data_IF_370562151199
#
_entry.id   IF_370562151199
#
_cell.length_a   1.000
_cell.length_b   1.000
_cell.length_c   1.000
_cell.angle_alpha   90.00
_cell.angle_beta   90.00
_cell.angle_gamma   90.00
#
_symmetry.space_group_name_H-M   'P 1'
#
loop_
_entity.id
_entity.type
_entity.pdbx_description
1 polymer ?
#
# COMPACT_ATOMS: atom_id res chain seq x y z
N UNK A 1 -8.00 37.51 7.77
CA UNK A 1 -8.46 36.72 7.26
C UNK A 1 -7.42 36.50 5.98
N UNK A 2 -6.84 35.79 6.45
CA UNK A 2 -5.08 35.20 5.27
C UNK A 2 -5.85 33.67 4.97
N UNK A 3 -6.54 33.22 3.92
CA UNK A 3 -6.56 32.01 3.23
C UNK A 3 -5.44 31.55 3.31
N UNK A 4 -4.82 30.65 4.33
CA UNK A 4 -3.43 30.08 3.75
C UNK A 4 -4.69 28.79 3.05
N UNK A 5 -3.84 29.15 1.28
CA UNK A 5 -3.76 28.32 0.51
C UNK A 5 -2.82 26.94 0.95
N UNK A 6 -3.46 26.16 1.33
CA UNK A 6 -2.42 25.02 1.57
C UNK A 6 -2.09 24.16 0.18
N UNK A 7 -1.17 24.20 -0.07
CA UNK A 7 -0.46 23.95 -1.63
C UNK A 7 -0.32 22.59 -1.28
N UNK A 8 -0.90 21.43 -1.82
CA UNK A 8 -1.41 20.09 -1.62
C UNK A 8 0.27 19.65 -2.07
N UNK A 9 0.78 18.44 -1.66
CA UNK A 9 1.87 18.30 -2.12
C UNK A 9 1.63 17.54 -3.74
N UNK A 10 1.96 17.84 -4.68
CA UNK A 10 2.03 17.60 -6.05
C UNK A 10 1.28 15.92 -5.85
N UNK A 11 0.67 15.48 -6.43
CA UNK A 11 -0.14 14.45 -6.42
C UNK A 11 0.28 13.35 -7.18
N UNK A 12 2.17 13.41 -7.39
CA UNK A 12 2.53 13.31 -8.80
C UNK A 12 2.81 11.55 -9.51
N UNK A 13 2.34 10.50 -8.63
CA UNK A 13 2.13 9.48 -8.99
C UNK A 13 1.00 8.80 -9.72
N UNK A 14 -0.07 9.66 -9.67
CA UNK A 14 -1.37 9.11 -10.47
C UNK A 14 -1.45 8.84 -11.98
N UNK A 15 -1.42 8.05 -12.59
CA UNK A 15 -2.01 7.64 -13.67
C UNK A 15 -3.54 6.97 -13.43
N UNK A 16 -4.46 9.08 -14.39
CA UNK A 16 -5.27 8.86 -14.41
C UNK A 16 -6.34 7.69 -15.60
N UNK A 17 -5.23 6.58 -15.79
CA UNK A 17 -6.30 5.61 -17.34
C UNK A 17 -5.71 4.48 -16.23
N UNK A 18 -6.96 3.48 -16.53
CA UNK A 18 -7.14 1.96 -15.91
C UNK A 18 -5.86 0.97 -17.08
N UNK A 19 -5.83 0.19 -16.60
CA UNK A 19 -4.50 -1.09 -17.12
C UNK A 19 -4.76 -1.19 -18.93
N UNK A 20 -6.07 -1.10 -18.85
CA UNK A 20 -6.24 -1.87 -20.93
C UNK A 20 -6.47 -0.34 -21.69
N UNK A 21 -6.98 1.00 -21.23
CA UNK A 21 -6.26 2.29 -21.84
C UNK A 21 -4.74 2.71 -21.81
N UNK A 22 -4.40 2.22 -21.07
CA UNK A 22 -2.63 2.02 -20.80
C UNK A 22 -2.42 1.82 -21.86
N UNK A 23 -2.59 0.57 -21.78
CA UNK A 23 -1.79 -0.55 -22.86
C UNK A 23 -2.31 0.00 -24.24
N UNK A 24 -3.55 -0.14 -24.97
CA UNK A 24 -4.02 0.68 -25.80
C UNK A 24 -2.96 2.22 -26.02
N UNK A 25 -2.90 2.61 -25.19
CA UNK A 25 -2.53 4.20 -25.45
C UNK A 25 -1.03 4.25 -25.73
N UNK A 26 -0.23 3.17 -25.31
CA UNK A 26 1.15 2.62 -25.97
C UNK A 26 1.20 1.92 -27.25
N UNK A 27 -0.07 1.55 -27.94
CA UNK A 27 -0.03 0.79 -29.12
C UNK A 27 -0.44 2.16 -29.88
N UNK A 28 -0.83 2.88 -29.37
CA UNK A 28 -1.86 4.52 -30.68
C UNK A 28 -1.08 4.79 -31.26
N UNK A 29 0.70 5.18 -30.86
CA UNK A 29 2.09 5.77 -31.43
C UNK A 29 2.54 5.03 -32.75
N UNK A 30 1.64 4.09 -33.15
CA UNK A 30 1.55 3.65 -34.46
C UNK A 30 3.00 3.03 -34.87
N UNK A 31 3.93 3.09 -33.50
CA UNK A 31 5.48 2.22 -34.19
C UNK A 31 5.65 0.88 -34.29
N UNK A 32 4.25 0.52 -33.99
CA UNK A 32 4.27 -1.58 -34.08
C UNK A 32 3.86 -1.98 -35.21
N UNK A 33 4.38 -2.91 -35.56
CA UNK A 33 3.53 -3.94 -36.43
C UNK A 33 2.29 -4.85 -36.02
N UNK A 34 1.74 -4.97 -36.80
CA UNK A 34 0.16 -6.28 -35.96
C UNK A 34 1.36 -7.30 -35.43
N UNK A 35 2.16 -7.38 -35.76
CA UNK A 35 2.80 -8.83 -34.84
C UNK A 35 3.16 -8.35 -33.65
N UNK A 36 3.93 -7.16 -33.69
CA UNK A 36 4.49 -6.68 -32.42
C UNK A 36 3.30 -5.92 -31.39
N UNK A 37 2.70 -5.57 -31.64
CA UNK A 37 1.42 -5.03 -31.04
C UNK A 37 0.35 -6.39 -30.23
N UNK A 38 0.90 -7.20 -30.99
CA UNK A 38 0.31 -8.64 -29.95
C UNK A 38 1.34 -9.32 -29.29
N UNK A 39 2.51 -9.46 -29.39
CA UNK A 39 3.68 -9.58 -28.62
C UNK A 39 3.46 -8.54 -27.16
N UNK A 40 3.47 -7.50 -27.45
CA UNK A 40 2.93 -6.31 -26.18
C UNK A 40 2.17 -6.84 -25.22
N UNK A 41 0.91 -6.95 -25.87
CA UNK A 41 -0.15 -7.00 -25.21
C UNK A 41 0.28 -8.48 -24.47
N UNK A 42 0.56 -9.41 -25.16
CA UNK A 42 0.82 -10.78 -24.19
C UNK A 42 2.19 -10.58 -23.19
N UNK A 43 3.10 -9.78 -23.12
CA UNK A 43 4.01 -9.21 -22.30
C UNK A 43 3.53 -9.03 -21.41
N UNK A 44 2.47 -7.85 -21.95
CA UNK A 44 1.89 -6.86 -20.45
C UNK A 44 0.87 -7.51 -19.74
N UNK A 45 0.12 -8.87 -20.21
CA UNK A 45 -0.30 -10.31 -19.90
C UNK A 45 0.30 -10.99 -18.64
N UNK A 46 1.69 -11.04 -19.29
CA UNK A 46 3.04 -11.72 -18.29
C UNK A 46 3.41 -11.06 -17.04
N UNK A 47 3.49 -9.90 -17.55
CA UNK A 47 4.22 -8.79 -16.56
C UNK A 47 2.68 -8.78 -15.23
N UNK A 48 1.34 -8.50 -15.89
CA UNK A 48 0.55 -8.45 -15.09
C UNK A 48 0.61 -9.66 -14.29
N UNK A 49 0.51 -10.98 -14.51
CA UNK A 49 0.32 -12.12 -13.32
C UNK A 49 1.60 -12.19 -13.08
N UNK A 50 2.62 -11.75 -13.33
CA UNK A 50 4.19 -11.93 -12.44
C UNK A 50 4.00 -11.06 -11.03
N UNK A 51 3.42 -9.50 -10.94
CA UNK A 51 3.21 -9.02 -10.25
C UNK A 51 2.28 -8.90 -9.73
N UNK A 52 0.81 -9.59 -9.92
CA UNK A 52 -0.17 -10.44 -9.28
C UNK A 52 0.83 -11.42 -8.40
N UNK A 53 1.29 -12.66 -8.52
CA UNK A 53 2.19 -13.75 -8.18
C UNK A 53 2.85 -12.92 -7.04
N UNK A 54 4.06 -11.93 -7.33
CA UNK A 54 4.56 -11.54 -6.55
C UNK A 54 3.73 -10.48 -4.79
N UNK A 55 2.95 -9.71 -5.29
CA UNK A 55 2.29 -8.78 -4.83
C UNK A 55 1.61 -9.93 -3.42
N UNK A 56 0.73 -10.88 -4.31
CA UNK A 56 0.18 -12.32 -3.61
C UNK A 56 0.68 -12.99 -2.11
N UNK A 57 2.21 -12.97 -2.87
CA UNK A 57 3.30 -13.62 -1.61
C UNK A 57 3.89 -12.69 -0.45
N UNK A 58 3.80 -11.73 -1.30
CA UNK A 58 4.47 -10.41 -0.01
C UNK A 58 3.03 -10.10 0.77
N UNK A 59 2.06 -9.94 0.50
CA UNK A 59 0.49 -10.26 1.21
C UNK A 59 0.24 -11.12 1.95
N UNK A 60 0.61 -12.07 1.53
CA UNK A 60 1.04 -13.43 2.72
C UNK A 60 2.06 -13.60 3.84
N UNK A 61 3.43 -13.33 3.25
CA UNK A 61 4.36 -12.68 4.02
C UNK A 61 3.98 -11.81 5.36
N UNK A 62 3.21 -10.83 5.00
CA UNK A 62 2.87 -9.43 5.90
C UNK A 62 1.93 -10.22 7.15
N UNK A 63 0.75 -10.59 6.99
CA UNK A 63 -0.12 -11.68 7.50
C UNK A 63 0.48 -12.75 8.45
N UNK A 64 1.14 -13.52 8.00
CA UNK A 64 1.72 -14.50 8.61
C UNK A 64 2.46 -13.53 9.89
N UNK A 65 3.28 -12.60 9.30
CA UNK A 65 4.16 -12.40 10.65
C UNK A 65 3.33 -11.21 11.91
N UNK A 66 2.42 -10.43 10.88
CA UNK A 66 1.07 -9.94 12.13
C UNK A 66 0.20 -10.74 12.87
N UNK A 67 0.17 -11.81 12.31
CA UNK A 67 -0.84 -12.69 12.90
C UNK A 67 -0.95 -12.58 14.23
N UNK A 68 0.50 -13.03 14.95
CA UNK A 68 0.71 -12.45 16.61
C UNK A 68 0.13 -11.49 17.48
N UNK A 69 0.10 -10.10 16.41
CA UNK A 69 -0.22 -9.35 17.09
C UNK A 69 -1.41 -8.44 16.84
N UNK A 70 -2.15 -9.41 16.33
CA UNK A 70 -3.85 -9.20 16.01
C UNK A 70 -4.82 -9.54 17.50
N UNK A 71 -5.09 -8.32 17.45
CA UNK A 71 -6.26 -8.27 18.85
C UNK A 71 -7.29 -9.19 18.87
N UNK A 72 -7.84 -8.80 17.74
CA UNK A 72 -9.10 -9.42 17.18
C UNK A 72 -8.93 -10.99 16.41
N UNK A 73 -7.68 -12.04 16.86
CA UNK A 73 -7.91 -13.40 15.96
C UNK A 73 -8.66 -14.28 16.83
N UNK A 74 -10.03 -14.60 15.93
CA UNK A 74 -10.30 -15.17 16.30
C UNK A 74 -10.39 -17.28 15.90
N UNK A 75 -8.60 -17.13 15.05
CA UNK A 75 -7.89 -18.18 15.13
C UNK A 75 -7.49 -18.60 16.17
N UNK A 76 -6.75 -19.31 16.89
CA UNK A 76 -5.62 -20.27 18.03
C UNK A 76 -4.71 -20.52 17.24
N UNK A 77 -3.06 -20.17 17.32
CA UNK A 77 -2.18 -20.09 16.98
C UNK A 77 -1.71 -21.90 17.23
N UNK A 78 -1.17 -22.42 16.14
CA UNK A 78 -1.10 -23.82 16.65
C UNK A 78 0.30 -24.06 17.41
N UNK A 79 0.79 -22.90 17.83
CA UNK A 79 2.25 -22.84 18.23
C UNK A 79 2.45 -21.89 19.36
N UNK A 80 3.16 -22.06 20.79
CA UNK A 80 3.56 -20.73 21.30
C UNK A 80 4.93 -20.13 20.66
N UNK A 81 4.68 -19.10 20.04
CA UNK A 81 5.81 -18.28 19.27
C UNK A 81 6.99 -17.83 20.89
N UNK A 82 8.19 -17.98 20.81
CA UNK A 82 8.85 -17.38 21.75
C UNK A 82 9.73 -15.95 21.62
N UNK A 83 9.74 -15.33 22.83
CA UNK A 83 10.13 -14.03 22.78
C UNK A 83 10.77 -13.28 21.44
N UNK A 84 11.76 -14.40 21.60
CA UNK A 84 12.54 -13.82 20.33
C UNK A 84 12.87 -13.52 19.07
N UNK A 85 11.16 -15.08 18.55
CA UNK A 85 10.82 -15.25 17.27
C UNK A 85 9.62 -14.24 17.26
N UNK A 86 9.22 -13.70 17.92
CA UNK A 86 8.11 -12.26 18.28
C UNK A 86 8.71 -11.37 17.54
N UNK A 87 9.99 -10.69 18.19
CA UNK A 87 10.52 -9.96 17.79
C UNK A 87 10.98 -10.28 16.48
N UNK A 88 11.35 -11.21 16.30
CA UNK A 88 12.05 -11.20 14.58
C UNK A 88 10.85 -11.26 13.56
N UNK A 89 9.38 -11.75 14.15
CA UNK A 89 8.38 -11.70 13.03
C UNK A 89 7.70 -10.04 13.71
N UNK A 90 7.63 -9.67 14.43
CA UNK A 90 7.68 -8.16 14.54
C UNK A 90 8.65 -7.30 13.49
N UNK A 91 9.78 -7.27 13.41
CA UNK A 91 11.24 -6.85 12.26
C UNK A 91 10.39 -7.20 11.01
N UNK A 92 10.15 -8.41 10.77
CA UNK A 92 10.02 -8.53 8.89
C UNK A 92 8.51 -8.23 8.70
N UNK A 93 7.72 -8.01 9.75
CA UNK A 93 6.27 -6.98 9.38
C UNK A 93 6.42 -5.55 9.55
N UNK A 94 7.48 -4.92 10.20
CA UNK A 94 7.36 -3.39 9.50
C UNK A 94 8.57 -3.40 8.03
N UNK A 95 9.31 -4.31 7.91
CA UNK A 95 10.00 -4.02 6.98
C UNK A 95 9.43 -4.13 6.02
N UNK A 96 8.80 -5.51 5.40
CA UNK A 96 7.82 -5.82 4.29
C UNK A 96 6.47 -4.20 4.02
N UNK A 97 5.95 -4.39 5.31
CA UNK A 97 4.77 -3.39 5.24
C UNK A 97 5.17 -1.90 4.90
N UNK A 98 6.60 -1.75 5.13
CA UNK A 98 7.53 -0.26 5.07
C UNK A 98 7.45 -0.40 3.53
N UNK A 99 8.22 -1.78 2.77
CA UNK A 99 8.35 -1.62 1.57
C UNK A 99 7.32 -1.51 0.22
N UNK A 100 6.39 -1.86 1.26
CA UNK A 100 4.64 -2.05 0.85
C UNK A 100 4.17 -0.68 0.40
N UNK A 101 4.41 0.24 1.32
CA UNK A 101 4.12 1.62 1.27
C UNK A 101 4.81 2.70 0.56
N UNK A 102 6.24 2.23 0.84
CA UNK A 102 6.77 2.79 -0.55
C UNK A 102 6.72 2.63 -1.94
N UNK A 103 6.68 1.76 -2.30
CA UNK A 103 5.82 1.11 -3.35
C UNK A 103 4.68 1.39 -3.54
N UNK A 104 3.67 1.44 -2.92
CA UNK A 104 2.22 2.03 -3.23
C UNK A 104 2.12 3.82 -3.17
N UNK A 105 3.10 4.48 -3.51
CA UNK A 105 3.19 6.04 -3.07
C UNK A 105 2.42 6.45 -1.87
N UNK A 106 2.67 5.91 -1.09
CA UNK A 106 2.45 6.65 0.51
C UNK A 106 3.51 7.52 0.93
N UNK A 107 2.86 8.29 1.90
CA UNK A 107 4.35 9.31 2.31
C UNK A 107 3.84 9.72 3.74
N UNK A 108 5.40 9.34 4.03
CA UNK A 108 5.42 9.54 5.50
C UNK A 108 5.15 10.78 6.08
N UNK A 109 4.03 11.25 7.25
CA UNK A 109 3.39 12.37 8.01
C UNK A 109 4.14 12.44 8.90
N UNK A 110 4.61 13.75 8.63
CA UNK A 110 5.84 14.82 9.68
C UNK A 110 4.94 14.44 10.97
N UNK A 111 5.73 14.28 12.18
CA UNK A 111 5.05 14.66 12.99
C UNK A 111 4.96 15.86 13.96
N UNK A 112 5.09 16.82 13.29
CA UNK A 112 3.70 18.03 12.93
C UNK A 112 2.91 18.35 12.87
N UNK A 113 2.59 17.80 11.28
CA UNK A 113 1.31 17.31 10.67
C UNK A 113 0.16 16.57 11.80
N UNK A 114 0.57 15.27 12.05
CA UNK A 114 0.19 13.99 12.83
C UNK A 114 -0.11 14.98 14.37
N UNK A 115 0.63 15.98 14.55
CA UNK A 115 0.38 16.77 15.92
C UNK A 115 -0.73 17.44 15.96
N UNK A 116 -0.61 18.28 14.73
CA UNK A 116 -1.61 19.45 14.24
C UNK A 116 -2.91 18.52 13.97
N UNK A 117 -2.98 17.44 13.35
CA UNK A 117 -4.20 17.15 13.25
C UNK A 117 -4.78 16.49 14.35
N UNK A 118 -3.89 15.75 15.44
CA UNK A 118 -4.73 15.35 16.90
C UNK A 118 -5.18 16.70 17.77
N UNK A 119 -4.76 17.57 17.47
CA UNK A 119 -4.80 18.81 18.43
C UNK A 119 -5.81 19.58 17.67
N UNK A 120 -5.86 20.15 16.75
CA UNK A 120 -7.37 20.25 15.85
C UNK A 120 -8.71 19.40 16.10
N UNK A 121 -9.55 20.51 17.00
CA UNK A 121 -10.80 19.59 17.39
C UNK A 121 -11.47 18.69 16.65
N UNK A 122 -11.47 17.46 16.50
CA UNK A 122 -12.19 16.84 16.27
C UNK A 122 -13.70 17.67 16.17
N UNK A 123 -14.36 17.19 14.89
CA UNK A 123 -15.92 17.96 15.42
C UNK A 123 -16.82 17.32 15.80
N UNK A 124 -15.95 15.79 16.00
CA UNK A 124 -17.01 15.06 17.04
C UNK A 124 -16.26 14.62 18.26
N UNK A 125 -17.39 15.52 19.52
CA UNK A 125 -16.95 15.08 20.57
C UNK A 125 -17.57 13.72 21.17
N UNK A 126 -16.34 13.12 21.19
CA UNK A 126 -15.88 11.46 21.52
C UNK A 126 -16.07 11.86 22.96
N UNK A 127 -17.15 11.32 23.49
CA UNK A 127 -17.29 11.16 24.99
C UNK A 127 -17.29 9.95 25.16
N UNK A 128 -15.62 9.60 25.54
CA UNK A 128 -15.04 8.33 26.15
C UNK A 128 -15.24 8.06 27.04
N UNK A 129 -16.75 7.77 27.85
CA UNK A 129 -16.72 7.17 29.03
C UNK A 129 -16.09 5.53 29.20
N UNK A 130 -15.18 5.48 30.09
CA UNK A 130 -14.66 4.34 29.84
C UNK A 130 -14.63 3.80 31.50
N UNK A 131 -16.11 2.34 31.41
CA UNK A 131 -15.93 1.88 32.69
C UNK A 131 -15.80 0.73 32.78
#
# INVERSE_FOLDING_TARGET
MKTMVQTQPHRENFIPLNRRDLVELCLADNTFSAADAQHFRDFCEILSAYFHFRFHATLEAIKANYAPFNPNVDVQSRQVEQPDQLATMLQNFIEHFSHLLDKSNYLELSKGTLRRALEERSLLALQTDVN
#
